data_IF_188936584960
#
_entry.id   IF_188936584960
#
_cell.length_a   1.000
_cell.length_b   1.000
_cell.length_c   1.000
_cell.angle_alpha   90.00
_cell.angle_beta   90.00
_cell.angle_gamma   90.00
#
_symmetry.space_group_name_H-M   'P 1'
#
loop_
_entity.id
_entity.type
_entity.pdbx_description
1 polymer ?
#
# COMPACT_ATOMS: atom_id res chain seq x y z
N UNK A 1 -0.95 26.51 -2.82
CA UNK A 1 -0.49 24.70 -2.52
C UNK A 1 -1.32 23.69 -2.99
N UNK A 2 -1.19 22.84 -3.52
CA UNK A 2 -2.10 21.89 -4.42
C UNK A 2 -2.24 20.74 -3.54
N UNK A 3 -3.16 19.49 -3.41
CA UNK A 3 -2.72 18.94 -2.58
C UNK A 3 -1.79 17.75 -3.07
N UNK A 4 -1.08 16.95 -2.10
CA UNK A 4 0.00 16.07 -2.68
C UNK A 4 -1.04 14.67 -2.23
N UNK A 5 -0.80 13.67 -3.52
CA UNK A 5 -0.94 12.50 -3.46
C UNK A 5 0.10 11.50 -3.09
N UNK A 6 -0.20 11.21 -1.64
CA UNK A 6 0.55 10.02 -1.35
C UNK A 6 0.50 8.38 -1.97
N UNK A 7 1.78 8.13 -3.08
CA UNK A 7 1.40 7.10 -2.88
C UNK A 7 2.70 6.33 -2.83
N UNK A 8 2.69 5.28 -2.10
CA UNK A 8 3.24 4.33 -1.14
C UNK A 8 4.69 3.39 -2.04
N UNK A 9 3.74 3.32 -2.87
CA UNK A 9 4.66 1.95 -3.42
C UNK A 9 5.53 3.12 -4.59
N UNK A 10 4.91 3.93 -4.93
CA UNK A 10 5.94 4.71 -6.01
C UNK A 10 7.25 5.29 -5.03
N UNK A 11 6.98 5.50 -3.67
CA UNK A 11 7.88 6.13 -2.74
C UNK A 11 8.50 4.71 -1.89
N UNK A 12 8.31 4.14 -1.90
CA UNK A 12 9.05 2.77 -1.62
C UNK A 12 10.41 2.43 -2.86
N UNK A 13 9.89 2.33 -4.47
CA UNK A 13 10.71 1.98 -5.50
C UNK A 13 11.66 3.48 -5.59
N UNK A 14 11.09 4.49 -5.02
CA UNK A 14 12.03 5.78 -5.68
C UNK A 14 13.45 5.91 -4.59
N UNK A 15 12.36 5.36 -3.08
CA UNK A 15 13.48 5.73 -2.21
C UNK A 15 14.71 4.43 -1.98
N UNK A 16 14.58 3.10 -2.78
CA UNK A 16 14.69 2.19 -2.55
C UNK A 16 14.82 1.29 -1.46
N UNK A 17 13.42 1.53 -1.34
CA UNK A 17 13.46 0.46 0.09
C UNK A 17 12.47 1.02 1.53
N UNK A 18 12.29 2.36 1.37
CA UNK A 18 11.86 3.55 2.59
C UNK A 18 10.16 2.91 2.42
N UNK A 19 9.55 2.47 3.68
CA UNK A 19 8.44 2.35 4.36
C UNK A 19 8.02 3.55 4.92
N UNK A 20 7.28 4.42 4.30
CA UNK A 20 6.68 4.99 5.48
C UNK A 20 5.67 4.82 6.33
N UNK A 21 5.80 4.96 7.67
CA UNK A 21 4.53 4.76 8.52
C UNK A 21 3.68 6.35 8.84
N UNK A 22 2.12 5.59 9.37
CA UNK A 22 1.49 6.92 9.28
C UNK A 22 1.96 7.74 10.28
N UNK A 23 2.84 7.46 11.54
CA UNK A 23 3.22 8.74 12.17
C UNK A 23 4.34 9.27 11.57
N UNK A 24 5.24 9.19 10.32
CA UNK A 24 6.27 9.90 9.49
C UNK A 24 6.06 11.31 9.83
N UNK A 25 6.78 11.92 10.01
CA UNK A 25 6.26 13.87 10.11
C UNK A 25 6.09 13.94 8.52
N UNK A 26 6.53 13.18 7.33
CA UNK A 26 6.57 14.16 5.91
C UNK A 26 4.58 13.98 5.84
N UNK A 27 3.97 12.61 6.56
CA UNK A 27 2.53 12.46 6.41
C UNK A 27 1.54 14.22 6.91
N UNK A 28 2.17 14.63 7.57
CA UNK A 28 1.45 15.88 8.20
C UNK A 28 1.81 16.93 6.78
N UNK A 29 2.81 16.74 6.21
CA UNK A 29 2.85 17.94 5.50
C UNK A 29 1.60 17.32 3.96
N UNK A 30 1.59 16.08 4.09
CA UNK A 30 0.39 15.35 2.96
C UNK A 30 -1.04 15.97 3.38
N UNK A 31 -0.90 15.50 4.90
CA UNK A 31 -3.12 15.98 5.21
C UNK A 31 -2.60 17.38 5.20
N UNK A 32 -1.51 18.26 5.26
CA UNK A 32 -1.85 20.15 5.17
C UNK A 32 -2.14 20.10 4.06
N UNK A 33 -1.64 19.75 3.02
CA UNK A 33 -1.38 19.97 1.60
C UNK A 33 -3.18 19.97 0.91
N UNK A 34 -4.13 19.09 1.86
CA UNK A 34 -5.21 18.86 1.52
C UNK A 34 -6.53 19.54 1.79
N UNK A 35 -5.90 20.05 3.26
CA UNK A 35 -6.88 21.26 3.71
C UNK A 35 -7.98 21.34 4.30
N UNK A 36 -7.81 20.31 5.16
CA UNK A 36 -8.95 19.56 5.91
C UNK A 36 -10.22 18.74 4.96
N UNK A 37 -9.80 18.73 4.27
CA UNK A 37 -9.99 17.71 3.05
C UNK A 37 -9.38 15.93 3.43
N UNK A 38 -10.19 15.26 3.64
CA UNK A 38 -9.22 13.71 3.75
C UNK A 38 -8.21 13.55 2.57
N UNK A 39 -6.96 12.81 2.63
CA UNK A 39 -6.59 12.94 1.84
C UNK A 39 -6.92 11.38 0.90
N UNK A 40 -7.17 11.70 -0.69
CA UNK A 40 -6.46 10.31 -1.25
C UNK A 40 -5.35 9.78 -1.51
N UNK A 41 -4.80 8.53 -1.35
CA UNK A 41 -3.31 7.85 -1.68
C UNK A 41 -3.55 6.72 -2.51
N UNK A 42 -2.46 6.50 -2.60
CA UNK A 42 -2.19 5.18 -4.00
C UNK A 42 -1.82 4.01 -3.28
N UNK A 43 -1.82 3.28 -3.54
CA UNK A 43 -1.19 1.93 -3.56
C UNK A 43 -1.06 0.84 -4.56
N UNK A 44 -0.04 0.16 -5.09
CA UNK A 44 0.06 -1.08 -5.56
C UNK A 44 1.15 -1.97 -4.70
N UNK A 45 1.37 -3.02 -5.31
CA UNK A 45 2.29 -4.10 -4.71
C UNK A 45 3.58 -4.26 -6.07
N UNK A 46 4.76 -4.72 -6.41
CA UNK A 46 5.59 -5.36 -7.50
C UNK A 46 4.91 -6.30 -7.74
N UNK A 47 4.75 -6.65 -8.94
CA UNK A 47 3.80 -8.05 -9.99
C UNK A 47 4.70 -9.20 -9.30
N UNK A 48 3.50 -9.74 -8.70
CA UNK A 48 3.66 -11.36 -8.06
C UNK A 48 4.79 -12.17 -8.33
N UNK A 49 4.77 -12.74 -9.85
CA UNK A 49 5.49 -13.44 -11.05
C UNK A 49 7.44 -13.15 -10.67
N UNK A 50 7.13 -11.72 -10.51
CA UNK A 50 8.86 -11.49 -10.07
C UNK A 50 9.13 -11.77 -8.50
N UNK A 51 8.13 -12.29 -7.72
CA UNK A 51 8.44 -12.33 -6.36
C UNK A 51 7.69 -14.12 -6.15
N UNK A 52 7.87 -14.81 -6.73
CA UNK A 52 7.28 -16.27 -6.37
C UNK A 52 7.23 -16.73 -5.15
N UNK A 53 9.04 -17.07 -4.74
CA UNK A 53 9.22 -17.64 -3.36
C UNK A 53 8.89 -16.28 -2.50
N UNK A 54 8.51 -15.30 -2.58
CA UNK A 54 8.83 -14.14 -1.42
C UNK A 54 7.74 -14.19 -0.38
N UNK A 55 7.91 -14.33 0.93
CA UNK A 55 6.85 -14.54 1.65
C UNK A 55 5.81 -13.81 1.62
N UNK A 56 4.23 -14.08 1.67
CA UNK A 56 3.43 -12.81 1.45
C UNK A 56 3.15 -12.35 2.77
N UNK A 57 3.77 -12.46 4.18
CA UNK A 57 3.54 -11.83 5.88
C UNK A 57 4.97 -10.98 5.81
N UNK A 58 5.46 -10.97 4.72
CA UNK A 58 7.66 -10.23 4.68
C UNK A 58 7.14 -8.86 3.75
N UNK A 59 7.13 -7.81 4.47
CA UNK A 59 7.38 -6.68 3.43
C UNK A 59 8.89 -7.15 2.30
N UNK A 60 7.89 -6.71 1.38
CA UNK A 60 9.37 -6.56 -0.13
C UNK A 60 10.65 -6.11 0.49
N UNK A 61 11.86 -6.20 0.95
CA UNK A 61 13.04 -6.17 0.70
C UNK A 61 13.90 -5.39 -0.73
N UNK A 62 13.54 -4.18 -0.73
CA UNK A 62 14.50 -3.57 -2.19
C UNK A 62 15.88 -4.17 -2.52
N UNK A 63 16.63 -4.00 -1.26
CA UNK A 63 17.98 -4.25 -1.66
C UNK A 63 18.75 -6.10 -2.38
N UNK A 64 17.49 -6.85 -1.64
CA UNK A 64 17.26 -8.68 -1.83
C UNK A 64 16.88 -8.60 -3.27
N UNK A 65 15.79 -7.56 -3.58
CA UNK A 65 15.23 -7.92 -4.82
C UNK A 65 16.17 -7.47 -6.15
N UNK A 66 16.76 -6.59 -5.94
CA UNK A 66 17.92 -5.44 -6.03
C UNK A 66 19.07 -6.83 -6.70
N UNK A 67 19.72 -7.62 -5.35
CA UNK A 67 20.49 -8.48 -5.21
C UNK A 67 20.33 -9.66 -6.37
N UNK A 68 18.75 -10.07 -6.70
CA UNK A 68 18.59 -10.98 -7.12
C UNK A 68 18.45 -10.50 -9.11
N UNK A 69 18.86 -8.95 -9.43
CA UNK A 69 18.73 -8.77 -10.56
C UNK A 69 17.40 -7.99 -11.05
N UNK A 70 16.57 -7.85 -10.33
CA UNK A 70 15.48 -6.97 -10.46
C UNK A 70 15.60 -5.41 -10.29
N UNK A 71 14.95 -4.83 -11.49
CA UNK A 71 15.59 -3.20 -11.85
C UNK A 71 14.05 -2.39 -11.66
N UNK A 72 14.47 -1.19 -11.02
CA UNK A 72 12.78 -0.40 -10.61
C UNK A 72 12.23 -0.43 -11.88
N UNK A 73 12.35 -0.89 -12.85
CA UNK A 73 11.44 -0.77 -13.87
C UNK A 73 10.83 -1.98 -13.29
N UNK A 74 11.20 -2.97 -13.36
CA UNK A 74 10.24 -4.28 -12.58
C UNK A 74 9.74 -3.71 -11.93
N UNK A 75 10.27 -3.14 -10.52
CA UNK A 75 9.52 -3.40 -9.18
C UNK A 75 9.01 -1.71 -9.56
N UNK A 76 8.55 -1.45 -10.22
CA UNK A 76 7.59 -0.06 -9.98
C UNK A 76 6.03 -0.52 -11.16
N UNK A 77 6.76 -2.08 -11.68
CA UNK A 77 5.26 -3.01 -12.78
C UNK A 77 3.87 -3.33 -11.35
N UNK A 78 2.91 -2.81 -11.56
CA UNK A 78 1.93 -2.73 -10.85
C UNK A 78 1.31 -4.15 -10.53
N UNK A 79 1.26 -4.90 -9.54
CA UNK A 79 0.64 -6.88 -9.56
C UNK A 79 -0.65 -6.60 -9.93
N UNK A 80 -1.23 -8.16 -10.32
CA UNK A 80 -2.87 -8.40 -10.07
C UNK A 80 -3.82 -8.26 -9.66
N UNK A 81 -3.13 -8.44 -8.27
CA UNK A 81 -4.21 -8.91 -6.88
C UNK A 81 -3.02 -7.86 -5.63
N UNK A 82 -3.29 -7.39 -4.51
CA UNK A 82 -2.25 -7.08 -3.23
C UNK A 82 -2.27 -8.41 -2.44
N UNK A 83 -1.29 -9.25 -3.02
CA UNK A 83 -0.64 -10.15 -2.40
C UNK A 83 -0.16 -10.43 -1.74
N UNK A 84 0.77 -9.43 -1.21
CA UNK A 84 1.56 -9.22 -0.12
C UNK A 84 0.87 -8.72 1.37
N UNK A 85 0.19 -9.51 2.14
CA UNK A 85 -0.06 -9.39 3.34
C UNK A 85 0.49 -8.81 4.25
N UNK A 86 1.43 -8.63 4.77
CA UNK A 86 2.23 -7.08 4.79
C UNK A 86 2.49 -5.82 4.44
N UNK A 87 2.07 -5.67 2.94
CA UNK A 87 2.05 -4.46 2.13
C UNK A 87 0.63 -3.75 2.76
N UNK A 88 -0.31 -5.15 2.16
CA UNK A 88 -1.80 -4.34 3.02
C UNK A 88 -2.31 -3.84 4.62
N UNK A 89 -1.49 -5.06 5.53
CA UNK A 89 -1.69 -4.57 7.14
C UNK A 89 -1.11 -3.04 7.36
N UNK A 90 0.42 -2.87 6.73
CA UNK A 90 0.96 -1.56 6.35
C UNK A 90 0.03 -0.34 6.06
N UNK A 91 -0.61 -0.56 4.85
CA UNK A 91 -1.62 0.24 4.06
C UNK A 91 -2.93 0.46 4.94
N UNK A 92 -3.37 -0.92 5.61
CA UNK A 92 -4.43 -0.53 6.86
C UNK A 92 -3.93 0.48 7.71
N UNK A 93 -3.02 0.50 8.11
CA UNK A 93 -2.50 1.59 9.53
C UNK A 93 -2.41 3.00 9.03
N UNK A 94 -2.52 3.24 7.38
CA UNK A 94 -2.66 4.59 6.80
C UNK A 94 -4.00 4.75 6.81
N UNK A 95 -5.19 3.93 6.93
CA UNK A 95 -6.32 4.15 6.98
C UNK A 95 -7.14 4.97 8.03
N UNK A 96 -6.51 5.77 8.91
CA UNK A 96 -6.48 6.27 10.15
C UNK A 96 -6.50 7.62 9.65
N UNK A 97 -5.76 7.90 8.27
CA UNK A 97 -5.88 9.46 8.13
C UNK A 97 -6.18 9.96 6.30
N UNK A 98 -5.95 8.81 5.39
CA UNK A 98 -6.49 8.86 4.36
C UNK A 98 -6.81 7.55 3.92
N UNK A 99 -7.85 7.98 2.50
CA UNK A 99 -9.27 6.95 1.67
C UNK A 99 -7.97 6.79 0.92
N UNK A 100 -7.63 5.17 0.00
CA UNK A 100 -6.60 4.62 -1.24
C UNK A 100 -7.46 4.29 -1.72
N UNK A 101 -7.09 4.71 -2.70
CA UNK A 101 -7.09 4.15 -4.53
C UNK A 101 -6.18 2.76 -4.99
N UNK A 102 -6.77 1.64 -5.06
CA UNK A 102 -5.59 0.35 -5.24
C UNK A 102 -5.40 0.57 -6.55
N UNK A 103 -4.36 0.54 -7.17
CA UNK A 103 -3.93 0.60 -8.30
C UNK A 103 -3.32 -0.81 -8.74
N UNK A 104 -4.17 -2.01 -8.72
CA UNK A 104 -3.60 -3.13 -9.38
C UNK A 104 -4.87 -3.33 -10.75
N UNK A 105 -3.93 -4.62 -11.62
CA UNK A 105 -4.75 -4.68 -12.34
C UNK A 105 -6.62 -6.02 -12.49
N UNK A 106 -5.89 -6.44 -10.96
CA UNK A 106 -7.56 -7.36 -11.04
C UNK A 106 -8.82 -6.33 -10.23
N UNK A 107 -8.57 -4.78 -10.10
CA UNK A 107 -9.52 -4.08 -9.38
C UNK A 107 -10.15 -4.29 -8.07
N UNK A 108 -11.61 -4.54 -7.96
CA UNK A 108 -12.32 -4.95 -7.05
C UNK A 108 -11.82 -6.04 -6.17
N UNK A 109 -11.05 -6.82 -7.09
CA UNK A 109 -10.96 -8.13 -6.26
C UNK A 109 -9.46 -7.78 -5.53
N UNK A 110 -8.39 -6.96 -6.17
CA UNK A 110 -7.72 -6.37 -5.11
C UNK A 110 -7.78 -5.76 -3.67
N UNK A 111 -8.74 -4.88 -3.92
CA UNK A 111 -9.36 -4.35 -2.80
C UNK A 111 -9.78 -5.28 -1.90
N UNK A 112 -10.33 -5.89 -2.52
CA UNK A 112 -11.17 -7.60 -1.12
C UNK A 112 -9.93 -8.41 -0.65
N UNK A 113 -8.75 -8.67 -1.09
CA UNK A 113 -7.58 -8.64 -0.56
C UNK A 113 -6.87 -7.82 0.71
N UNK A 114 -6.96 -6.80 0.24
CA UNK A 114 -6.79 -5.76 1.32
C UNK A 114 -7.98 -5.50 2.56
N UNK A 115 -9.03 -5.03 2.00
CA UNK A 115 -9.45 -5.30 3.21
C UNK A 115 -9.59 -6.81 3.86
N UNK A 116 -9.57 -7.92 3.18
CA UNK A 116 -9.42 -8.90 4.49
C UNK A 116 -8.36 -8.93 5.19
N UNK A 117 -7.04 -8.56 4.69
CA UNK A 117 -5.92 -8.45 5.79
C UNK A 117 -6.50 -7.39 6.61
N UNK A 118 -6.74 -6.14 6.20
CA UNK A 118 -7.42 -5.05 7.17
C UNK A 118 -8.08 -5.33 8.21
N UNK A 119 -9.24 -6.46 7.79
CA UNK A 119 -10.24 -7.18 8.93
C UNK A 119 -9.35 -7.80 9.88
N UNK A 120 -8.40 -8.67 9.68
CA UNK A 120 -8.00 -9.39 10.21
C UNK A 120 -6.53 -8.77 11.25
N UNK A 121 -6.72 -7.56 11.07
CA UNK A 121 -5.18 -7.09 11.40
C UNK A 121 -5.99 -6.03 12.68
N UNK A 122 -7.54 -5.81 12.39
CA UNK A 122 -8.09 -5.45 13.46
C UNK A 122 -8.37 -3.78 13.26
N UNK A 123 -7.58 -3.25 12.19
CA UNK A 123 -7.71 -1.93 11.94
C UNK A 123 -8.47 -1.55 11.18
N UNK A 124 -9.50 -1.96 10.80
CA UNK A 124 -10.78 -1.83 10.32
C UNK A 124 -11.71 -2.42 11.31
N UNK A 125 -13.06 -2.74 11.77
CA UNK A 125 -14.12 -3.03 12.10
C UNK A 125 -15.04 -3.83 11.27
N UNK A 126 -15.07 -5.15 12.04
CA UNK A 126 -15.88 -5.99 10.92
C UNK A 126 -17.07 -5.53 10.91
N UNK A 127 -17.92 -4.80 9.59
CA UNK A 127 -19.10 -4.29 9.71
C UNK A 127 -20.17 -5.22 10.17
N UNK A 128 -20.51 -4.36 11.45
CA UNK A 128 -21.78 -5.22 11.93
C UNK A 128 -23.35 -4.98 11.22
N UNK A 129 -23.19 -5.91 10.16
CA UNK A 129 -24.76 -5.80 9.39
C UNK A 129 -25.52 -6.40 9.82
N UNK A 130 -26.09 -5.14 11.09
CA UNK A 130 -27.56 -5.38 11.09
C UNK A 130 -28.51 -5.14 9.96
N UNK A 131 -29.10 -5.85 9.39
CA UNK A 131 -29.80 -5.41 8.17
C UNK A 131 -31.20 -5.16 9.04
N UNK A 132 -32.08 -3.73 8.63
CA UNK A 132 -33.31 -4.01 9.20
C UNK A 132 -34.47 -5.06 7.85
#
# INVERSE_FOLDING_TARGET
QVPVVLDLHHHWVRSQGEYLRPDDPRIATVIGSWRGVRPVAHISVSREDLLPDWPADSLPDYAALAARGLTTKDLRAHSQRMWNHAVNRLVADHLTWADFEVEAKAKNLAVDDLEQDALRSGAVAAATGGLP
#
